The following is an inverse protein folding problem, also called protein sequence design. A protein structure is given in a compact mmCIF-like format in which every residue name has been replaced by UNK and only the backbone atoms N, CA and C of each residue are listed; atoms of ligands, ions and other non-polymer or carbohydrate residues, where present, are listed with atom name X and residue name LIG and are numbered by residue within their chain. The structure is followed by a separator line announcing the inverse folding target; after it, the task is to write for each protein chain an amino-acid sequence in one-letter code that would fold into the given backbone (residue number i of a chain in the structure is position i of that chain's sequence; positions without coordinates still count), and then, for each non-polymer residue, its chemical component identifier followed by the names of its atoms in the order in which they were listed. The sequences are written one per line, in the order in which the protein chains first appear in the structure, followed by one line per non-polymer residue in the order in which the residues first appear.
data_IF_557763431288
#
_entry.id   IF_557763431288
#
_cell.length_a   1.000
_cell.length_b   1.000
_cell.length_c   1.000
_cell.angle_alpha   90.00
_cell.angle_beta   90.00
_cell.angle_gamma   90.00
#
_symmetry.space_group_name_H-M   'P 1'
#
loop_
_entity.id
_entity.type
_entity.pdbx_description
1 polymer ?
#
# COMPACT_ATOMS: atom_id res chain seq x y z
N UNK A 1 -7.15 -41.05 -29.31
CA UNK A 1 -7.72 -41.02 -28.14
C UNK A 1 -6.25 -39.96 -27.26
N UNK A 2 -6.72 -38.86 -27.85
CA UNK A 2 -6.12 -37.66 -26.74
C UNK A 2 -6.58 -35.98 -27.42
N UNK A 3 -7.90 -35.86 -27.69
CA UNK A 3 -7.91 -34.63 -28.46
C UNK A 3 -8.99 -34.20 -27.23
N UNK A 4 -9.68 -35.09 -26.26
CA UNK A 4 -10.71 -34.30 -25.67
C UNK A 4 -10.50 -33.88 -24.10
N UNK A 5 -8.93 -34.31 -23.50
CA UNK A 5 -8.33 -33.82 -22.58
C UNK A 5 -7.87 -32.34 -22.47
N UNK A 6 -7.79 -31.46 -24.00
CA UNK A 6 -7.18 -30.38 -24.06
C UNK A 6 -8.20 -29.38 -24.46
N UNK A 7 -9.57 -29.43 -24.71
CA UNK A 7 -10.50 -29.25 -24.87
C UNK A 7 -11.38 -28.32 -23.02
N UNK A 8 -10.65 -29.52 -22.02
CA UNK A 8 -11.61 -29.33 -20.77
C UNK A 8 -10.47 -28.41 -20.30
N UNK A 9 -9.15 -28.19 -20.37
CA UNK A 9 -8.15 -27.30 -19.82
C UNK A 9 -7.94 -25.89 -20.69
N UNK A 10 -8.87 -25.67 -21.82
CA UNK A 10 -8.67 -24.32 -22.25
C UNK A 10 -10.29 -23.69 -21.77
N UNK A 11 -11.05 -24.78 -21.41
CA UNK A 11 -12.49 -24.01 -20.92
C UNK A 11 -12.83 -23.50 -19.16
N UNK A 12 -11.70 -24.03 -18.84
CA UNK A 12 -11.41 -23.61 -17.53
C UNK A 12 -10.80 -22.00 -16.92
N UNK A 13 -10.26 -21.79 -17.96
CA UNK A 13 -9.09 -20.55 -18.39
C UNK A 13 -10.17 -18.99 -18.11
N UNK A 14 -11.78 -19.16 -18.59
CA UNK A 14 -12.50 -18.31 -19.31
C UNK A 14 -13.36 -18.07 -17.79
N UNK A 15 -13.01 -18.16 -17.07
CA UNK A 15 -13.71 -17.99 -15.26
C UNK A 15 -13.23 -16.54 -15.38
N UNK A 16 -14.30 -15.63 -15.73
CA UNK A 16 -14.76 -14.40 -15.24
C UNK A 16 -14.16 -13.93 -13.83
N UNK A 17 -13.06 -13.87 -13.40
CA UNK A 17 -12.76 -13.61 -12.08
C UNK A 17 -13.84 -12.11 -11.77
N UNK A 18 -14.71 -12.52 -11.17
CA UNK A 18 -14.89 -11.24 -10.50
C UNK A 18 -13.93 -10.53 -9.53
N UNK A 19 -13.60 -9.66 -9.89
CA UNK A 19 -12.38 -9.16 -8.88
C UNK A 19 -13.19 -8.09 -7.85
N UNK A 20 -13.35 -8.77 -6.57
CA UNK A 20 -13.41 -7.72 -5.59
C UNK A 20 -13.22 -6.58 -6.13
N UNK A 21 -14.35 -5.53 -5.49
CA UNK A 21 -13.44 -3.92 -5.08
C UNK A 21 -12.63 -3.83 -4.35
N UNK A 22 -12.04 -2.91 -3.88
CA UNK A 22 -10.32 -2.63 -3.47
C UNK A 22 -9.40 -2.37 -4.12
N UNK A 23 -8.26 -2.28 -3.38
CA UNK A 23 -7.02 -1.89 -3.42
C UNK A 23 -6.25 -3.18 -3.54
N UNK A 24 -4.99 -3.68 -4.50
CA UNK A 24 -4.10 -4.49 -4.35
C UNK A 24 -2.62 -3.97 -4.70
N UNK A 25 -1.84 -4.40 -4.05
CA UNK A 25 -0.19 -4.10 -4.01
C UNK A 25 0.49 -5.16 -5.21
N UNK A 26 0.88 -4.89 -6.05
CA UNK A 26 1.19 -5.71 -7.28
C UNK A 26 2.50 -5.64 -7.27
N UNK A 27 3.35 -6.67 -6.60
CA UNK A 27 5.19 -6.49 -6.46
C UNK A 27 6.05 -7.16 -7.31
N UNK A 28 5.44 -7.25 -8.63
CA UNK A 28 5.67 -7.95 -9.72
C UNK A 28 5.95 -6.96 -10.52
N UNK A 29 4.97 -6.21 -11.11
CA UNK A 29 4.57 -5.03 -12.16
C UNK A 29 5.10 -3.76 -11.13
N UNK A 30 5.32 -3.62 -9.84
CA UNK A 30 5.52 -2.69 -8.60
C UNK A 30 4.54 -1.62 -8.90
N UNK A 31 3.21 -2.11 -8.62
CA UNK A 31 2.30 -1.25 -9.12
C UNK A 31 1.12 -1.79 -8.55
N UNK A 32 0.31 -0.11 -7.99
CA UNK A 32 -0.68 -0.31 -6.98
C UNK A 32 -2.13 0.07 -7.87
N UNK A 33 -2.95 -0.97 -7.56
CA UNK A 33 -4.43 -1.54 -8.67
C UNK A 33 -5.29 -1.33 -7.67
N UNK A 34 -6.12 -0.61 -8.55
CA UNK A 34 -7.42 -0.57 -7.73
C UNK A 34 -8.81 -0.50 -8.13
N UNK A 35 -9.98 -1.34 -7.98
CA UNK A 35 -11.24 -1.50 -8.78
C UNK A 35 -12.81 -1.24 -7.50
N UNK A 36 -13.10 -0.14 -8.78
CA UNK A 36 -13.92 0.72 -8.20
C UNK A 36 -15.62 0.70 -8.56
N UNK A 37 -16.57 0.81 -7.98
CA UNK A 37 -18.00 0.92 -8.41
C UNK A 37 -18.06 1.62 -9.54
N UNK A 38 -17.68 3.10 -9.13
CA UNK A 38 -17.61 4.00 -10.13
C UNK A 38 -17.06 4.34 -10.68
N UNK A 39 -17.24 5.78 -11.83
CA UNK A 39 -16.00 6.56 -12.34
C UNK A 39 -15.54 7.59 -11.26
N UNK A 40 -16.63 8.44 -10.32
CA UNK A 40 -16.49 9.20 -9.40
C UNK A 40 -15.37 8.59 -8.16
N UNK A 41 -15.80 7.53 -8.03
CA UNK A 41 -14.99 6.87 -6.64
C UNK A 41 -14.01 6.68 -6.92
N UNK A 42 -13.21 6.02 -8.36
CA UNK A 42 -11.57 6.35 -9.13
C UNK A 42 -11.39 7.74 -9.32
N UNK A 43 -11.67 8.50 -9.37
CA UNK A 43 -11.20 9.45 -9.70
C UNK A 43 -10.78 10.55 -8.22
N UNK A 44 -11.84 10.15 -7.13
CA UNK A 44 -11.50 10.49 -5.76
C UNK A 44 -10.21 9.83 -5.33
N UNK A 45 -10.42 8.12 -5.40
CA UNK A 45 -9.43 7.66 -5.18
C UNK A 45 -7.81 8.28 -5.58
N UNK A 46 -7.89 8.33 -6.98
CA UNK A 46 -6.50 8.92 -7.50
C UNK A 46 -5.89 10.11 -7.22
N UNK A 47 -6.64 10.75 -6.66
CA UNK A 47 -6.80 12.61 -6.31
C UNK A 47 -6.19 12.21 -5.01
N UNK A 48 -6.63 11.46 -4.22
CA UNK A 48 -5.76 11.23 -2.62
C UNK A 48 -4.34 10.18 -2.63
N UNK A 49 -4.71 9.38 -3.80
CA UNK A 49 -3.51 8.45 -3.94
C UNK A 49 -2.04 9.11 -4.69
N UNK A 50 -2.36 10.13 -5.19
CA UNK A 50 -1.96 11.28 -5.48
C UNK A 50 -1.14 12.18 -4.16
N UNK A 51 -2.28 12.39 -3.72
CA UNK A 51 -1.89 13.80 -2.51
C UNK A 51 -0.93 12.60 -1.23
N UNK A 52 -1.32 11.76 -0.99
CA UNK A 52 -0.67 10.45 -0.39
C UNK A 52 1.01 10.38 -0.42
N UNK A 53 1.33 9.86 -1.55
CA UNK A 53 2.41 9.93 -2.50
C UNK A 53 2.88 10.88 -2.76
N UNK A 54 2.54 12.11 -2.89
CA UNK A 54 3.72 13.43 -3.05
C UNK A 54 3.69 14.02 -1.24
N UNK A 55 3.08 13.81 -0.70
CA UNK A 55 2.66 14.65 1.10
C UNK A 55 3.65 13.59 1.71
N UNK A 56 3.55 12.39 1.77
CA UNK A 56 4.37 11.21 2.78
C UNK A 56 5.47 10.60 2.06
N UNK A 57 5.57 10.63 0.89
CA UNK A 57 6.81 9.73 0.08
C UNK A 57 7.24 10.96 -0.52
N UNK A 58 7.00 12.21 -0.66
CA UNK A 58 7.88 13.25 -1.29
C UNK A 58 8.03 12.50 -3.22
N UNK A 59 7.03 11.95 -3.82
CA UNK A 59 7.66 11.66 -5.05
C UNK A 59 6.50 12.48 -5.88
N UNK A 60 6.99 12.74 -7.21
CA UNK A 60 7.06 14.05 -8.13
C UNK A 60 5.95 13.00 -9.23
N UNK A 61 4.28 13.26 -9.22
CA UNK A 61 3.47 12.44 -10.02
C UNK A 61 3.64 12.48 -11.86
N UNK A 62 4.36 13.45 -11.54
CA UNK A 62 4.63 12.95 -13.29
C UNK A 62 5.91 12.56 -13.64
N UNK A 63 6.75 12.28 -12.82
CA UNK A 63 8.03 11.87 -12.95
C UNK A 63 8.23 10.23 -12.22
N UNK A 64 7.59 9.83 -11.30
CA UNK A 64 7.95 8.87 -10.00
C UNK A 64 6.78 8.30 -10.67
N UNK A 65 5.55 8.48 -10.53
CA UNK A 65 4.35 7.59 -10.84
C UNK A 65 4.02 8.04 -12.34
N UNK A 66 3.31 6.44 -12.96
CA UNK A 66 2.68 6.73 -13.88
C UNK A 66 0.86 6.24 -13.86
N UNK A 67 -0.10 7.10 -13.89
CA UNK A 67 -1.54 6.57 -13.73
C UNK A 67 -2.23 6.28 -14.76
N UNK A 68 -3.00 5.32 -14.61
CA UNK A 68 -4.01 4.70 -16.12
C UNK A 68 -5.15 4.84 -14.62
N UNK A 69 -6.39 5.44 -15.46
CA UNK A 69 -7.60 5.17 -14.88
C UNK A 69 -8.81 5.25 -16.38
N UNK A 70 -9.49 3.79 -15.76
CA UNK A 70 -10.48 3.64 -17.65
C UNK A 70 -12.31 2.59 -17.21
N UNK A 71 -12.81 2.28 -17.65
CA UNK A 71 -13.67 1.54 -17.39
C UNK A 71 -12.90 -0.10 -17.62
N UNK A 72 -13.25 -0.70 -16.54
CA UNK A 72 -13.27 -1.99 -16.73
C UNK A 72 -14.45 -2.97 -16.95
N UNK A 73 -14.49 -4.10 -17.35
CA UNK A 73 -15.76 -5.07 -17.46
C UNK A 73 -16.93 -4.51 -16.72
N UNK A 74 -17.83 -4.25 -17.33
CA UNK A 74 -19.22 -3.94 -17.12
C UNK A 74 -19.59 -2.45 -16.61
N UNK A 75 -19.82 -2.20 -15.42
CA UNK A 75 -20.03 -1.20 -14.78
C UNK A 75 -18.64 -0.91 -13.73
N UNK A 76 -17.65 -1.47 -13.76
CA UNK A 76 -16.41 -1.11 -12.75
C UNK A 76 -15.61 0.14 -13.34
N UNK A 77 -14.83 0.23 -12.77
CA UNK A 77 -13.77 1.08 -12.76
C UNK A 77 -12.59 0.82 -12.36
N UNK A 78 -11.14 1.00 -13.16
CA UNK A 78 -9.51 0.67 -12.33
C UNK A 78 -9.10 1.67 -12.23
N UNK A 79 -8.28 1.95 -11.69
CA UNK A 79 -6.91 2.83 -11.33
C UNK A 79 -5.97 2.00 -11.62
N UNK A 80 -4.86 2.39 -12.33
CA UNK A 80 -3.48 1.72 -11.57
C UNK A 80 -2.55 3.01 -11.51
N UNK A 81 -1.80 2.93 -10.68
CA UNK A 81 -0.01 3.40 -10.43
C UNK A 81 0.95 2.45 -10.59
N UNK A 82 1.80 2.58 -11.24
CA UNK A 82 3.18 2.30 -11.32
C UNK A 82 4.14 3.06 -11.01
N UNK A 83 5.26 2.84 -10.36
CA UNK A 83 6.32 3.29 -9.46
C UNK A 83 7.56 3.27 -10.33
N UNK A 84 7.90 4.58 -11.02
CA UNK A 84 8.38 4.30 -12.24
C UNK A 84 10.13 4.36 -12.04
N UNK A 85 10.37 5.32 -10.63
CA UNK A 85 11.66 5.73 -10.33
C UNK A 85 12.33 5.02 -9.43
N UNK A 86 13.69 5.02 -8.87
CA UNK A 86 14.16 4.43 -7.19
C UNK A 86 13.66 4.84 -6.67
N UNK A 87 13.36 6.13 -6.06
CA UNK A 87 12.87 6.66 -4.70
C UNK A 87 11.21 5.85 -4.85
N UNK A 88 10.27 5.66 -5.85
CA UNK A 88 9.02 5.29 -6.17
C UNK A 88 8.98 3.90 -5.73
N UNK A 89 9.81 2.91 -6.47
CA UNK A 89 10.22 1.66 -5.40
C UNK A 89 10.67 1.26 -4.53
N UNK A 90 11.36 2.18 -3.56
CA UNK A 90 11.57 2.36 -2.50
C UNK A 90 10.27 2.25 -1.81
N UNK A 91 9.00 3.65 -1.90
CA UNK A 91 8.10 4.04 -1.46
C UNK A 91 7.53 2.57 -1.63
N UNK A 92 7.04 2.24 -2.57
CA UNK A 92 6.12 1.07 -2.65
C UNK A 92 6.83 -0.11 -2.19
N UNK A 93 8.31 -0.44 -1.51
CA UNK A 93 8.50 -1.31 -0.97
C UNK A 93 8.16 -1.13 0.56
N UNK A 94 8.13 0.09 0.65
CA UNK A 94 7.75 0.34 2.17
C UNK A 94 5.99 0.27 3.12
N UNK A 95 5.48 0.28 1.67
CA UNK A 95 3.98 0.60 1.55
C UNK A 95 3.71 -1.67 1.83
N UNK A 96 4.58 -1.79 0.82
CA UNK A 96 4.34 -3.67 0.97
C UNK A 96 4.86 -4.71 2.51
N UNK A 97 5.90 -3.55 3.38
CA UNK A 97 6.29 -3.86 4.04
C UNK A 97 5.97 -3.47 5.66
N UNK A 98 4.96 -2.58 5.49
CA UNK A 98 4.17 -2.66 6.66
C UNK A 98 4.83 -1.36 6.95
N UNK A 99 6.11 -0.21 6.71
CA UNK A 99 6.46 0.73 7.20
C UNK A 99 5.94 2.25 7.47
N UNK A 100 4.93 2.27 6.28
CA UNK A 100 3.82 3.17 6.25
C UNK A 100 2.06 2.88 6.28
N UNK A 101 1.66 2.27 7.47
CA UNK A 101 0.58 1.87 7.98
C UNK A 101 -0.36 2.84 7.32
N UNK A 102 -0.25 4.35 8.07
CA UNK A 102 -1.22 5.39 7.71
C UNK A 102 -1.49 5.60 6.26
N UNK A 103 -0.06 5.43 5.42
CA UNK A 103 -0.27 6.05 4.16
C UNK A 103 -0.79 4.45 3.67
N UNK A 104 -0.83 3.25 3.91
CA UNK A 104 -1.39 2.27 3.34
C UNK A 104 -3.32 2.44 3.55
N UNK A 105 -3.57 2.39 4.68
CA UNK A 105 -4.93 2.62 4.75
C UNK A 105 -5.43 4.24 4.21
N UNK A 106 -4.64 5.70 4.49
CA UNK A 106 -5.70 6.35 3.08
C UNK A 106 -5.66 5.59 1.87
N UNK A 107 -4.88 5.28 1.45
CA UNK A 107 -4.59 4.61 -0.09
C UNK A 107 -5.81 3.73 -0.57
N UNK A 108 -6.36 2.32 0.81
CA UNK A 108 -7.32 1.34 0.39
C UNK A 108 -8.29 2.38 0.70
N UNK A 109 -8.68 3.38 1.49
CA UNK A 109 -10.00 3.84 1.99
C UNK A 109 -10.43 5.33 1.18
N UNK A 110 -9.22 5.68 0.08
CA UNK A 110 -8.93 6.83 -0.51
C UNK A 110 -10.87 7.13 -1.42
N UNK A 111 -11.35 6.10 -2.16
CA UNK A 111 -12.64 6.02 -2.55
C UNK A 111 -13.70 6.37 -1.52
N UNK A 112 -13.66 6.39 -0.46
CA UNK A 112 -14.71 6.82 0.79
C UNK A 112 -14.57 7.97 0.69
N UNK A 113 -16.12 8.91 0.69
CA UNK A 113 -16.03 10.24 0.38
C UNK A 113 -15.76 10.72 2.07
N UNK A 114 -15.06 11.77 1.68
CA UNK A 114 -14.51 12.78 3.31
C UNK A 114 -15.84 12.57 4.67
N UNK A 115 -15.82 11.64 5.10
CA UNK A 115 -16.50 11.41 6.17
C UNK A 115 -15.54 11.87 6.94
N UNK A 116 -16.23 12.86 8.17
CA UNK A 116 -16.16 13.65 9.22
C UNK A 116 -14.99 12.44 10.00
N UNK A 117 -15.30 11.05 10.13
CA UNK A 117 -15.26 10.05 11.15
C UNK A 117 -13.52 9.84 10.88
N UNK A 118 -13.20 9.88 9.76
CA UNK A 118 -11.83 9.38 9.30
C UNK A 118 -10.54 8.91 10.16
N UNK A 119 -11.14 10.24 11.56
CA UNK A 119 -10.04 10.83 12.86
C UNK A 119 -10.44 9.47 13.46
N UNK A 120 -11.49 8.92 13.98
CA UNK A 120 -12.34 8.18 14.56
C UNK A 120 -12.10 6.42 14.75
N UNK A 121 -11.92 6.71 13.01
CA UNK A 121 -12.15 4.91 12.40
C UNK A 121 -10.25 5.13 12.41
N UNK A 122 -9.31 5.44 12.47
CA UNK A 122 -7.90 5.36 13.26
C UNK A 122 -7.65 5.21 14.59
N UNK A 123 -8.59 5.97 15.23
CA UNK A 123 -8.36 5.47 16.20
C UNK A 123 -9.03 4.25 17.09
N UNK A 124 -9.98 3.63 16.59
CA UNK A 124 -10.56 2.57 16.61
C UNK A 124 -10.24 1.36 16.41
N UNK A 125 -9.31 1.30 15.09
CA UNK A 125 -8.67 0.26 14.34
C UNK A 125 -8.26 -0.77 15.15
N UNK A 126 -8.61 -1.70 14.92
CA UNK A 126 -8.00 -2.60 16.22
C UNK A 126 -6.65 -3.58 16.00
N UNK A 127 -5.81 -2.90 15.21
CA UNK A 127 -4.87 -3.36 14.42
C UNK A 127 -3.94 -2.27 14.76
N UNK A 128 -4.56 -0.61 15.03
CA UNK A 128 -3.36 0.11 16.02
C UNK A 128 -3.54 0.45 16.86
N UNK A 129 -4.28 -0.61 17.90
CA UNK A 129 -4.56 -0.07 18.90
C UNK A 129 -3.18 -0.50 19.75
N UNK A 130 -2.27 -0.04 20.36
CA UNK A 130 -1.36 -0.36 20.99
C UNK A 130 -1.32 -1.19 21.90
N UNK A 131 -0.58 -2.47 21.83
CA UNK A 131 -1.03 -3.89 22.47
C UNK A 131 -0.43 -3.36 23.87
N UNK A 132 -1.70 -3.35 24.77
CA UNK A 132 -1.32 -3.16 26.15
C UNK A 132 -1.05 -4.18 27.14
N UNK A 133 -0.94 -5.64 26.48
CA UNK A 133 -0.19 -6.99 27.43
C UNK A 133 1.33 -6.61 26.56
N UNK A 134 2.40 -5.50 26.86
CA UNK A 134 3.49 -5.69 26.75
C UNK A 134 3.66 -6.65 28.49
N UNK A 135 3.68 -8.13 28.94
CA UNK A 135 4.21 -8.41 29.99
C UNK A 135 5.73 -7.51 30.43
N UNK A 136 5.78 -7.20 31.55
CA UNK A 136 7.27 -6.52 32.21
C UNK A 136 8.26 -6.70 32.06
N UNK A 137 8.47 -7.93 31.08
CA UNK A 137 10.18 -8.64 30.56
C UNK A 137 10.33 -7.73 29.54
N UNK A 138 9.90 -6.68 28.70
CA UNK A 138 10.42 -5.58 27.74
C UNK A 138 11.35 -4.68 28.06
N UNK A 139 10.88 -4.39 29.44
CA UNK A 139 11.70 -3.26 30.26
C UNK A 139 12.94 -3.91 30.24
N UNK A 140 13.64 -4.88 30.41
CA UNK A 140 14.79 -4.97 30.91
C UNK A 140 15.64 -5.15 29.21
N UNK A 141 15.38 -5.76 28.21
CA UNK A 141 15.54 -5.23 26.80
C UNK A 141 15.85 -3.96 26.12
N UNK A 142 15.20 -2.97 26.88
CA UNK A 142 15.22 -1.43 26.22
C UNK A 142 16.56 -1.15 26.69
N UNK A 143 17.13 -1.60 27.81
CA UNK A 143 18.45 -0.80 28.54
C UNK A 143 19.64 -1.63 27.60
N UNK A 144 19.31 -2.60 26.22
CA UNK A 144 20.46 -3.36 26.40
C UNK A 144 20.66 -2.32 24.57
N UNK A 145 19.67 -2.40 24.04
CA UNK A 145 19.38 -1.37 22.59
C UNK A 145 19.51 0.25 23.30
N UNK A 146 19.22 0.69 23.89
CA UNK A 146 19.75 2.52 24.27
C UNK A 146 21.51 2.29 24.30
N UNK A 147 22.07 0.93 25.16
CA UNK A 147 23.94 0.71 25.25
C UNK A 147 24.33 1.01 24.02
N UNK A 148 23.28 0.20 22.87
CA UNK A 148 24.27 -0.25 21.31
C UNK A 148 24.17 0.96 21.02
N UNK A 149 22.69 1.63 20.82
CA UNK A 149 22.68 3.14 20.19
C UNK A 149 23.39 4.15 20.61
N UNK A 150 24.22 3.98 22.04
CA UNK A 150 25.24 4.87 22.41
C UNK A 150 26.56 4.21 21.77
N UNK A 151 26.57 3.08 21.63
CA UNK A 151 28.04 2.74 20.93
C UNK A 151 28.36 3.59 19.52
N UNK A 152 26.79 3.52 18.66
CA UNK A 152 27.08 3.36 17.42
C UNK A 152 27.18 5.13 16.93
N UNK A 153 26.84 5.82 18.40
CA UNK A 153 26.76 6.98 17.81
C UNK A 153 28.29 7.71 18.11
N UNK A 154 28.56 7.18 19.62
CA UNK A 154 30.32 7.51 19.68
C UNK A 154 31.05 7.02 18.56
N UNK A 155 30.42 5.56 17.64
CA UNK A 155 31.64 5.12 16.36
C UNK A 155 31.38 6.39 15.33
N UNK A 156 30.47 6.65 15.17
CA UNK A 156 30.10 7.64 13.99
C UNK A 156 30.50 8.95 14.07
N UNK A 157 30.29 9.71 15.41
CA UNK A 157 31.85 11.17 15.67
C UNK A 157 33.02 10.61 15.54
N UNK A 158 33.12 9.60 15.21
CA UNK A 158 34.86 9.32 15.62
C UNK A 158 35.34 9.25 14.14
N UNK A 159 34.62 8.57 13.01
CA UNK A 159 34.78 8.46 11.91
C UNK A 159 34.42 9.29 10.77
N UNK A 160 33.85 10.52 10.68
CA UNK A 160 33.61 11.74 10.41
C UNK A 160 33.85 13.39 11.06
N UNK A 161 35.87 13.05 11.17
CA UNK A 161 35.92 14.12 11.84
C UNK A 161 37.47 13.80 11.02
#
# INVERSE_FOLDING_TARGET
MYSDSINSKIIELNQEVELEEGVCFDPERISLEGIYKDELSAYRAKRVWIEVLESIFLLDNKHDLSFITGEYCGDRYFLSCQFVTACARYAFWRLTNQQSPEAQYMIETAHIPDCEMRQDDFLYAPDLRPICNTPEILLSQIEEVTSINRFWSKLFRKLFR
#
